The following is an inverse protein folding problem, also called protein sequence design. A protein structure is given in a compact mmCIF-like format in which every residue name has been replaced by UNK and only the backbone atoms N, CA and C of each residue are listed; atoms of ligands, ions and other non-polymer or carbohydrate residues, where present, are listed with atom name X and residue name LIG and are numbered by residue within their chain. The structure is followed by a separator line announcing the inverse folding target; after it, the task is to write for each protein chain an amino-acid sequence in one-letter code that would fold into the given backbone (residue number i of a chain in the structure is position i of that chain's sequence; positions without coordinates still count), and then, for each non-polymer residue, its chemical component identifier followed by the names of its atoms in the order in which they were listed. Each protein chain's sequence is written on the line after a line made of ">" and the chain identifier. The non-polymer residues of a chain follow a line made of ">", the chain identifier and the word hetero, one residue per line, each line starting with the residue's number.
data_IF_733913827452
#
_entry.id   IF_733913827452
#
_cell.length_a   1.000
_cell.length_b   1.000
_cell.length_c   1.000
_cell.angle_alpha   90.00
_cell.angle_beta   90.00
_cell.angle_gamma   90.00
#
_symmetry.space_group_name_H-M   'P 1'
#
loop_
_entity.id
_entity.type
_entity.pdbx_description
1 polymer ?
#
# COMPACT_ATOMS: atom_id res chain seq x y z
N UNK A 1 -34.48 -0.30 24.35
CA UNK A 1 -34.16 -1.58 23.10
C UNK A 1 -33.19 -1.10 22.52
N UNK A 2 -32.52 -2.60 23.04
CA UNK A 2 -30.97 -2.96 22.68
C UNK A 2 -31.37 -3.83 20.84
N UNK A 3 -30.56 -4.43 20.44
CA UNK A 3 -30.31 -4.73 19.34
C UNK A 3 -30.38 -4.72 18.06
N UNK A 4 -30.42 -3.25 17.82
CA UNK A 4 -29.71 -3.60 16.05
C UNK A 4 -28.43 -3.69 15.91
N UNK A 5 -27.68 -4.02 16.05
CA UNK A 5 -25.85 -4.14 16.48
C UNK A 5 -25.81 -5.76 16.77
N UNK A 6 -26.48 -6.66 16.50
CA UNK A 6 -26.36 -8.31 16.61
C UNK A 6 -26.84 -8.63 15.23
N UNK A 7 -27.26 -8.28 14.55
CA UNK A 7 -27.69 -8.61 12.80
C UNK A 7 -26.65 -8.50 11.66
N UNK A 8 -25.54 -7.25 11.86
CA UNK A 8 -24.93 -7.15 10.89
C UNK A 8 -23.48 -8.63 10.38
N UNK A 9 -23.69 -9.46 9.95
CA UNK A 9 -23.20 -10.39 9.31
C UNK A 9 -22.15 -10.33 8.73
N UNK A 10 -22.08 -8.51 8.17
CA UNK A 10 -20.93 -8.28 7.30
C UNK A 10 -20.46 -7.71 8.30
N UNK A 11 -18.74 -8.28 8.75
CA UNK A 11 -18.26 -7.65 9.35
C UNK A 11 -17.55 -6.31 8.70
N UNK A 12 -17.85 -5.03 9.00
CA UNK A 12 -17.97 -3.87 8.54
C UNK A 12 -16.28 -3.79 8.61
N UNK A 13 -16.28 -3.09 6.83
CA UNK A 13 -14.31 -2.92 6.73
C UNK A 13 -13.79 -4.05 5.77
N UNK A 14 -14.64 -5.01 5.73
CA UNK A 14 -13.98 -6.08 4.66
C UNK A 14 -13.56 -5.87 3.38
N UNK A 15 -14.61 -4.63 3.15
CA UNK A 15 -14.62 -4.24 1.42
C UNK A 15 -13.41 -3.15 1.58
N UNK A 16 -12.92 -2.48 2.64
CA UNK A 16 -12.00 -1.46 2.33
C UNK A 16 -10.50 -2.55 2.57
N UNK A 17 -10.35 -3.45 3.33
CA UNK A 17 -9.23 -4.28 3.36
C UNK A 17 -9.26 -5.04 2.24
N UNK A 18 -9.98 -5.30 1.25
CA UNK A 18 -10.35 -5.96 -0.12
C UNK A 18 -10.06 -4.90 -1.39
N UNK A 19 -9.96 -3.93 -1.09
CA UNK A 19 -9.61 -2.70 -1.75
C UNK A 19 -8.44 -2.04 -1.61
N UNK A 20 -8.29 -2.34 -0.21
CA UNK A 20 -6.54 -1.65 0.19
C UNK A 20 -5.68 -2.80 -0.33
N UNK A 21 -5.91 -4.39 -0.56
CA UNK A 21 -5.23 -5.28 -1.59
C UNK A 21 -5.10 -5.28 -2.52
N UNK A 22 -6.28 -4.81 -3.03
CA UNK A 22 -6.25 -4.76 -4.54
C UNK A 22 -5.47 -3.51 -5.04
N UNK A 23 -5.31 -2.37 -4.35
CA UNK A 23 -4.50 -1.09 -4.56
C UNK A 23 -3.14 -1.53 -4.56
N UNK A 24 -2.86 -1.80 -3.41
CA UNK A 24 -1.09 -2.83 -3.20
C UNK A 24 -1.08 -3.44 -4.59
N UNK A 25 -1.92 -4.29 -4.78
CA UNK A 25 -1.36 -5.20 -6.29
C UNK A 25 -1.04 -4.77 -7.57
N UNK A 26 -2.18 -3.80 -7.61
CA UNK A 26 -2.00 -2.58 -8.31
C UNK A 26 -0.87 -1.55 -9.18
N UNK A 27 -0.14 -1.08 -7.46
CA UNK A 27 1.03 -0.23 -7.52
C UNK A 27 2.34 -1.41 -7.28
N UNK A 28 2.11 -2.63 -6.74
CA UNK A 28 3.42 -3.65 -6.88
C UNK A 28 3.43 -3.56 -8.41
N UNK A 29 2.36 -3.83 -9.17
CA UNK A 29 2.58 -4.25 -11.12
C UNK A 29 2.70 -3.00 -11.69
N UNK A 30 2.72 -1.79 -11.56
CA UNK A 30 2.94 -0.90 -12.29
C UNK A 30 4.66 -0.66 -11.55
N UNK A 31 5.07 -0.64 -10.52
CA UNK A 31 6.37 -0.54 -9.98
C UNK A 31 7.45 -1.72 -10.59
N UNK A 32 6.71 -3.16 -11.28
CA UNK A 32 7.41 -4.52 -11.56
C UNK A 32 7.97 -3.65 -13.20
N UNK A 33 6.50 -2.62 -13.42
CA UNK A 33 6.77 -2.44 -15.16
C UNK A 33 7.56 -1.31 -15.14
N UNK A 34 7.66 -0.39 -14.27
CA UNK A 34 8.06 0.57 -14.54
C UNK A 34 9.55 0.11 -14.69
N UNK A 35 10.10 -0.67 -13.70
CA UNK A 35 11.49 -0.89 -13.24
C UNK A 35 11.77 -1.76 -14.57
N UNK A 36 10.89 -2.65 -15.38
CA UNK A 36 11.60 -3.15 -16.71
C UNK A 36 11.63 -2.55 -17.87
N UNK A 37 10.86 -1.22 -17.68
CA UNK A 37 10.85 0.18 -18.25
C UNK A 37 12.40 0.64 -18.53
N UNK A 38 12.59 1.27 -17.15
CA UNK A 38 13.63 1.99 -17.04
C UNK A 38 14.80 1.31 -16.89
N UNK A 39 15.19 -0.42 -16.50
CA UNK A 39 16.12 -0.56 -16.59
C UNK A 39 16.96 -1.41 -17.89
N UNK A 40 16.11 -0.93 -18.85
CA UNK A 40 16.14 -1.77 -20.36
C UNK A 40 17.43 -0.56 -20.78
N UNK A 41 17.63 0.50 -20.06
CA UNK A 41 18.06 1.91 -20.70
C UNK A 41 19.23 1.98 -20.02
N UNK A 42 19.53 0.75 -19.27
CA UNK A 42 21.37 0.79 -18.29
C UNK A 42 22.21 2.14 -17.80
N UNK A 43 21.07 3.36 -17.31
CA UNK A 43 21.78 4.75 -17.02
C UNK A 43 21.82 4.50 -15.28
N UNK A 44 22.61 4.67 -14.64
CA UNK A 44 22.83 4.79 -13.53
C UNK A 44 21.89 6.18 -12.57
N UNK A 45 21.55 7.34 -14.07
CA UNK A 45 20.67 7.94 -13.18
C UNK A 45 19.50 7.80 -13.29
N UNK A 46 19.11 6.97 -13.93
CA UNK A 46 17.38 6.29 -14.09
C UNK A 46 17.45 5.73 -12.88
N UNK A 47 18.51 4.58 -13.04
CA UNK A 47 18.37 3.82 -11.21
C UNK A 47 18.18 4.87 -10.06
N UNK A 48 19.16 5.61 -9.97
CA UNK A 48 18.78 6.91 -8.80
C UNK A 48 17.08 7.09 -8.97
N UNK A 49 16.69 7.82 -10.13
CA UNK A 49 15.37 8.10 -9.88
C UNK A 49 13.92 7.28 -9.88
N UNK A 50 15.03 5.78 -10.15
CA UNK A 50 13.65 4.59 -10.08
C UNK A 50 14.25 4.78 -8.38
N UNK A 51 15.09 4.35 -7.77
CA UNK A 51 15.00 4.25 -6.54
C UNK A 51 14.73 5.21 -5.61
N UNK A 52 14.39 6.77 -6.11
CA UNK A 52 13.85 7.97 -5.47
C UNK A 52 12.38 7.81 -5.65
N UNK A 53 12.10 7.35 -6.72
CA UNK A 53 10.66 6.87 -6.87
C UNK A 53 9.63 6.09 -6.23
N UNK A 54 10.41 5.05 -5.87
CA UNK A 54 10.32 4.16 -4.68
C UNK A 54 10.08 4.29 -3.30
N UNK A 55 11.19 5.09 -2.89
CA UNK A 55 11.36 6.07 -1.73
C UNK A 55 9.99 7.03 -1.54
N UNK A 56 9.84 7.68 -2.40
CA UNK A 56 8.72 8.08 -2.68
C UNK A 56 6.79 7.63 -2.24
N UNK A 57 7.01 6.99 -3.53
CA UNK A 57 5.96 6.72 -3.03
C UNK A 57 5.47 5.26 -2.48
N UNK A 58 6.91 4.45 -1.61
CA UNK A 58 6.42 3.87 -0.17
C UNK A 58 5.86 5.11 0.75
N UNK A 59 6.87 5.94 1.06
CA UNK A 59 6.56 6.69 2.35
C UNK A 59 5.52 7.44 1.98
N UNK A 60 5.01 7.75 0.66
CA UNK A 60 3.39 8.20 1.16
C UNK A 60 2.52 7.22 1.08
N UNK A 61 2.90 6.12 0.75
CA UNK A 61 1.76 5.35 1.26
C UNK A 61 1.79 4.68 2.87
N UNK A 62 3.03 4.86 2.95
CA UNK A 62 2.97 4.47 4.74
C UNK A 62 2.70 5.49 5.69
N UNK A 63 2.69 6.82 5.38
CA UNK A 63 2.44 7.78 5.36
C UNK A 63 0.55 8.03 5.61
N UNK A 64 0.06 7.78 4.53
CA UNK A 64 -1.85 7.59 4.08
C UNK A 64 -2.39 6.62 4.66
N UNK A 65 -1.41 5.80 5.25
CA UNK A 65 -2.27 4.68 5.52
C UNK A 65 -1.52 4.30 7.67
N UNK A 66 -0.51 4.95 7.44
CA UNK A 66 -0.64 5.25 9.31
C UNK A 66 -0.88 6.42 9.39
N UNK A 67 -1.66 7.41 8.89
CA UNK A 67 -1.75 8.48 9.70
C UNK A 67 -3.73 8.96 8.86
N UNK A 68 -3.90 7.35 8.63
CA UNK A 68 -5.24 6.95 7.64
C UNK A 68 -6.44 8.09 8.05
N UNK A 69 -7.06 8.31 9.08
CA UNK A 69 -8.59 9.30 9.53
C UNK A 69 -7.94 10.70 8.98
N UNK A 70 -6.44 10.99 8.91
CA UNK A 70 -6.09 12.77 8.69
C UNK A 70 -6.12 12.93 6.90
N UNK A 71 -5.32 11.84 6.47
CA UNK A 71 -5.93 11.85 5.19
C UNK A 71 -7.11 11.48 4.06
N UNK A 72 -7.68 12.71 2.94
CA UNK A 72 -8.78 11.72 2.14
C UNK A 72 -8.79 10.55 1.47
N UNK A 73 -7.41 10.07 1.06
CA UNK A 73 -7.43 8.86 0.94
C UNK A 73 -7.13 7.94 1.86
N UNK A 74 -6.91 7.99 3.18
CA UNK A 74 -6.81 7.03 3.79
C UNK A 74 -7.89 7.07 4.58
N UNK A 75 -9.03 7.99 4.50
CA UNK A 75 -10.58 8.01 5.00
C UNK A 75 -11.23 6.88 4.08
N UNK A 76 -10.73 6.65 2.97
CA UNK A 76 -11.65 6.03 2.26
C UNK A 76 -11.27 4.64 2.72
N UNK A 77 -10.32 3.98 3.56
CA UNK A 77 -10.46 2.93 4.07
C UNK A 77 -9.89 2.59 5.04
N UNK A 78 -10.01 3.78 5.86
CA UNK A 78 -9.56 3.86 7.63
C UNK A 78 -10.80 4.96 7.61
N UNK A 79 -11.78 4.44 8.59
CA UNK A 79 -12.92 4.98 8.66
C UNK A 79 -13.08 4.69 10.45
N UNK A 80 -13.51 5.96 11.27
CA UNK A 80 -14.16 5.88 12.72
C UNK A 80 -15.15 4.45 12.92
N UNK A 81 -14.36 3.49 13.55
CA UNK A 81 -15.07 2.41 14.00
C UNK A 81 -15.14 0.73 13.26
N UNK A 82 -13.80 1.07 11.76
CA UNK A 82 -13.35 0.22 11.57
C UNK A 82 -12.56 -0.53 12.22
N UNK A 83 -12.83 -1.52 12.56
CA UNK A 83 -12.19 -2.54 13.37
C UNK A 83 -10.70 -3.23 12.60
N UNK A 84 -10.57 -3.31 11.28
CA UNK A 84 -9.60 -3.09 10.55
C UNK A 84 -8.70 -2.34 10.43
N UNK A 85 -8.56 -1.56 11.49
CA UNK A 85 -7.50 -0.18 10.56
C UNK A 85 -6.03 -0.49 11.05
N UNK A 86 -5.67 -1.82 12.39
CA UNK A 86 -4.58 -2.14 12.65
C UNK A 86 -4.00 -3.21 11.76
N UNK A 87 -4.90 -4.15 10.81
CA UNK A 87 -4.39 -4.97 9.75
C UNK A 87 -3.99 -4.41 8.74
N UNK A 88 -4.72 -3.19 8.38
CA UNK A 88 -4.30 -2.66 7.03
C UNK A 88 -3.19 -1.68 7.29
N UNK A 89 -2.98 -0.82 8.49
CA UNK A 89 -2.21 -0.08 8.78
C UNK A 89 -0.78 -1.47 9.17
N UNK A 90 -0.60 -2.03 9.69
CA UNK A 90 0.60 -3.57 9.67
C UNK A 90 1.05 -4.23 7.99
N UNK A 91 -0.23 -4.36 7.23
CA UNK A 91 0.09 -4.83 6.06
C UNK A 91 0.39 -3.53 5.61
N UNK A 92 0.22 -2.19 5.22
CA UNK A 92 1.19 -1.35 4.65
C UNK A 92 2.77 -1.42 5.12
N UNK A 93 3.20 -1.50 6.18
CA UNK A 93 4.44 -1.77 6.55
C UNK A 93 4.62 -2.93 6.00
N UNK A 94 4.47 -3.62 6.02
CA UNK A 94 4.88 -5.47 5.31
C UNK A 94 5.14 -5.16 3.44
N UNK A 95 4.14 -4.39 3.33
CA UNK A 95 4.05 -4.26 1.55
C UNK A 95 5.04 -3.50 1.27
N UNK A 96 4.97 -2.34 2.05
CA UNK A 96 6.38 -1.42 1.76
C UNK A 96 7.64 -2.03 1.73
N UNK A 97 7.74 -2.91 2.74
CA UNK A 97 8.78 -3.64 2.57
C UNK A 97 9.11 -4.85 1.76
N UNK A 98 7.65 -5.18 1.17
CA UNK A 98 8.30 -6.39 -0.24
C UNK A 98 8.38 -5.40 -1.29
N UNK A 99 8.17 -3.83 -1.62
CA UNK A 99 8.12 -3.01 -2.26
C UNK A 99 9.75 -3.03 -2.24
N UNK A 100 9.94 -2.51 -1.41
CA UNK A 100 11.81 -2.22 -0.98
C UNK A 100 12.38 -3.42 -1.56
N UNK A 101 11.91 -4.80 -1.23
CA UNK A 101 12.97 -6.21 -1.69
C UNK A 101 12.95 -6.18 -3.37
N UNK A 102 11.92 -6.33 -3.89
CA UNK A 102 11.56 -6.24 -5.06
C UNK A 102 12.08 -5.29 -6.26
N UNK A 103 12.25 -3.95 -5.81
CA UNK A 103 12.68 -2.57 -6.02
C UNK A 103 13.97 -3.42 -6.71
N UNK A 104 14.80 -3.39 -5.17
CA UNK A 104 16.45 -3.91 -5.55
C UNK A 104 16.90 -4.64 -6.49
N UNK A 105 17.69 -3.68 -7.54
CA UNK A 105 18.17 -4.52 -8.42
C UNK A 105 19.30 -5.36 -7.85
N UNK A 106 20.10 -5.20 -7.08
CA UNK A 106 21.04 -6.18 -6.26
C UNK A 106 20.20 -7.23 -6.12
N UNK A 107 19.37 -7.76 -5.77
CA UNK A 107 18.87 -9.49 -4.93
C UNK A 107 18.89 -10.26 -5.75
N UNK A 108 19.20 -9.87 -7.61
CA UNK A 108 19.30 -11.36 -8.59
C UNK A 108 20.37 -11.11 -9.02
N UNK A 109 21.49 -11.43 -7.96
CA UNK A 109 22.72 -12.16 -8.53
C UNK A 109 22.73 -13.38 -7.94
#
# INVERSE_FOLDING_TARGET
>A
MTDFNTLSKIAFGWPQVILFYITFIVIFFLMKKSRNYLLLKKTSLLDLIYILSIIAIGGAYLTIFVHGEKFILGKLFISHGNGNKNLITWSSVFFMFLIAIFASPNIKK
#
